data_IF_292050772390
#
_entry.id   IF_292050772390
#
_cell.length_a   1.000
_cell.length_b   1.000
_cell.length_c   1.000
_cell.angle_alpha   90.00
_cell.angle_beta   90.00
_cell.angle_gamma   90.00
#
_symmetry.space_group_name_H-M   'P 1'
#
loop_
_entity.id
_entity.type
_entity.pdbx_description
1 polymer ?
#
# COMPACT_ATOMS: atom_id res chain seq x y z
N UNK A 1 19.72 -67.21 -12.84
CA UNK A 1 19.16 -66.61 -11.76
C UNK A 1 20.10 -65.49 -10.92
N UNK A 2 20.08 -64.01 -11.60
CA UNK A 2 20.82 -63.15 -10.82
C UNK A 2 20.28 -63.07 -9.36
N UNK A 3 20.37 -63.47 -8.30
CA UNK A 3 20.12 -62.64 -7.15
C UNK A 3 20.21 -61.00 -6.79
N UNK A 4 19.04 -61.00 -6.91
CA UNK A 4 18.92 -59.08 -7.14
C UNK A 4 19.21 -59.00 -5.16
N UNK A 5 20.07 -58.20 -4.89
CA UNK A 5 21.07 -57.78 -3.44
C UNK A 5 19.96 -56.84 -3.28
N UNK A 6 19.27 -57.14 -1.65
CA UNK A 6 18.27 -56.46 -1.36
C UNK A 6 19.22 -55.28 -0.60
N UNK A 7 19.44 -54.42 -1.11
CA UNK A 7 20.30 -53.35 -0.17
C UNK A 7 19.39 -52.62 1.14
N UNK A 8 19.32 -53.65 2.45
CA UNK A 8 18.48 -52.99 2.98
C UNK A 8 19.13 -51.54 3.64
N UNK A 9 17.92 -50.68 3.89
CA UNK A 9 18.56 -49.55 4.20
C UNK A 9 19.11 -49.04 5.44
N UNK A 10 20.61 -48.78 5.89
CA UNK A 10 21.13 -48.41 7.29
C UNK A 10 20.52 -47.72 8.19
N UNK A 11 20.66 -47.56 9.14
CA UNK A 11 20.24 -47.32 10.79
C UNK A 11 20.65 -45.53 10.41
N UNK A 12 21.36 -45.44 9.73
CA UNK A 12 22.38 -44.14 9.60
C UNK A 12 21.38 -43.06 8.41
N UNK A 13 20.74 -44.02 7.60
CA UNK A 13 20.65 -43.09 6.03
C UNK A 13 19.12 -42.85 6.81
N UNK A 14 18.22 -43.95 7.47
CA UNK A 14 17.09 -43.59 7.73
C UNK A 14 17.01 -42.23 8.73
N UNK A 15 18.09 -42.10 9.56
CA UNK A 15 17.95 -40.54 10.57
C UNK A 15 18.39 -39.58 9.94
N UNK A 16 19.71 -40.16 8.60
CA UNK A 16 19.77 -38.91 8.14
C UNK A 16 18.58 -38.21 7.14
N UNK A 17 17.90 -38.99 6.59
CA UNK A 17 16.24 -38.56 5.96
C UNK A 17 15.46 -38.59 6.84
N UNK A 18 14.57 -38.65 8.19
CA UNK A 18 14.33 -37.87 9.26
C UNK A 18 14.76 -36.57 9.61
N UNK A 19 16.15 -36.24 9.80
CA UNK A 19 16.81 -35.06 9.79
C UNK A 19 16.67 -33.78 8.67
N UNK A 20 16.86 -34.16 7.34
CA UNK A 20 16.53 -33.86 6.30
C UNK A 20 15.21 -33.13 6.07
N UNK A 21 14.06 -33.81 6.33
CA UNK A 21 12.92 -33.70 6.14
C UNK A 21 12.23 -32.73 7.23
N UNK A 22 12.57 -33.07 8.35
CA UNK A 22 12.48 -31.87 9.67
C UNK A 22 12.91 -30.44 9.20
N UNK A 23 14.30 -30.62 8.57
CA UNK A 23 14.49 -29.24 8.59
C UNK A 23 13.73 -28.60 7.05
N UNK A 24 13.25 -29.35 6.06
CA UNK A 24 12.68 -28.98 5.22
C UNK A 24 11.41 -28.66 5.52
N UNK A 25 10.79 -29.24 6.70
CA UNK A 25 9.42 -28.94 7.10
C UNK A 25 9.51 -27.36 7.92
N UNK A 26 10.48 -27.27 8.66
CA UNK A 26 10.49 -26.14 9.29
C UNK A 26 10.65 -25.10 8.57
N UNK A 27 11.80 -25.03 7.32
CA UNK A 27 11.50 -23.99 6.28
C UNK A 27 10.06 -23.78 5.47
N UNK A 28 9.33 -24.99 5.27
CA UNK A 28 8.07 -24.45 4.32
C UNK A 28 7.64 -23.68 5.87
N UNK A 29 7.11 -24.34 7.07
CA UNK A 29 6.19 -23.92 7.98
C UNK A 29 6.80 -22.29 7.99
N UNK A 30 8.14 -21.13 7.82
CA UNK A 30 8.61 -20.52 8.31
C UNK A 30 8.20 -19.92 7.26
N UNK A 31 8.46 -20.26 5.32
CA UNK A 31 7.76 -19.55 4.35
C UNK A 31 6.12 -19.32 4.40
N UNK A 32 5.29 -20.33 5.20
CA UNK A 32 3.67 -19.83 5.27
C UNK A 32 3.81 -19.07 6.07
N UNK A 33 4.54 -18.90 6.89
CA UNK A 33 4.07 -17.93 8.10
C UNK A 33 4.33 -16.71 7.24
N UNK A 34 5.83 -16.41 6.87
CA UNK A 34 6.18 -15.35 6.01
C UNK A 34 4.95 -14.80 4.79
N UNK A 35 4.26 -15.74 4.19
CA UNK A 35 3.66 -15.37 2.87
C UNK A 35 2.03 -15.36 3.33
N UNK A 36 1.74 -15.92 4.45
CA UNK A 36 0.02 -15.18 5.59
C UNK A 36 0.43 -14.10 6.08
N UNK A 37 1.76 -13.56 6.42
CA UNK A 37 1.82 -12.26 7.25
C UNK A 37 1.77 -11.16 5.64
N UNK A 38 2.52 -11.75 4.79
CA UNK A 38 2.27 -10.70 3.64
C UNK A 38 0.56 -10.55 3.30
N UNK A 39 0.09 -11.41 2.77
CA UNK A 39 -1.18 -11.42 2.63
C UNK A 39 -2.08 -10.59 3.68
N UNK A 40 -2.22 -10.97 4.48
CA UNK A 40 -2.49 -10.17 5.70
C UNK A 40 -2.19 -8.41 5.93
N UNK A 41 -0.53 -7.77 5.52
CA UNK A 41 -0.18 -6.51 5.59
C UNK A 41 -1.21 -5.95 4.71
N UNK A 42 -1.96 -5.25 4.83
CA UNK A 42 -3.05 -3.94 4.09
C UNK A 42 -1.51 -2.75 4.28
N UNK A 43 -0.87 -3.30 2.83
CA UNK A 43 -0.19 -2.25 2.45
C UNK A 43 -0.77 -1.74 1.66
N UNK A 44 -1.40 0.15 2.17
CA UNK A 44 -2.05 1.25 1.72
C UNK A 44 -1.44 1.59 0.73
N UNK A 45 -0.44 1.36 0.12
CA UNK A 45 0.51 1.26 -0.81
C UNK A 45 0.22 2.24 -2.16
N UNK A 46 -1.51 2.07 -2.24
CA UNK A 46 -2.18 2.60 -3.27
C UNK A 46 -2.36 4.50 -2.86
N UNK A 47 -2.55 4.83 -1.28
CA UNK A 47 -2.84 5.55 -0.81
C UNK A 47 -1.41 6.49 -0.75
N UNK A 48 -0.44 6.04 -0.50
CA UNK A 48 1.20 6.62 -0.75
C UNK A 48 1.55 6.80 -1.98
N UNK A 49 1.01 5.82 -2.90
CA UNK A 49 1.47 6.93 -4.20
C UNK A 49 0.63 7.70 -4.54
N UNK A 50 -0.64 7.84 -4.18
CA UNK A 50 -1.65 9.44 -4.43
C UNK A 50 -0.85 10.22 -4.05
N UNK A 51 -0.57 10.15 -2.58
CA UNK A 51 -0.12 11.37 -1.98
C UNK A 51 1.30 11.55 -2.54
N UNK A 52 2.21 10.50 -3.07
CA UNK A 52 3.36 11.42 -3.69
C UNK A 52 2.97 11.94 -5.14
N UNK A 53 2.00 11.32 -5.89
CA UNK A 53 1.92 11.89 -7.05
C UNK A 53 1.16 13.59 -6.51
N UNK A 54 0.10 13.47 -5.49
CA UNK A 54 -0.43 14.95 -5.36
C UNK A 54 1.06 15.99 -5.18
N UNK A 55 1.51 15.32 -4.50
CA UNK A 55 3.09 16.51 -3.94
C UNK A 55 3.73 16.77 -5.13
N UNK A 56 4.07 15.81 -6.15
CA UNK A 56 4.33 16.22 -7.09
C UNK A 56 3.90 17.27 -8.40
N UNK A 57 2.80 17.24 -8.27
CA UNK A 57 1.65 18.11 -8.70
C UNK A 57 1.67 19.13 -8.19
N UNK A 58 1.38 19.51 -7.01
CA UNK A 58 1.20 20.68 -6.27
C UNK A 58 2.90 21.19 -5.94
N UNK A 59 3.53 20.88 -5.91
CA UNK A 59 5.25 21.32 -6.23
C UNK A 59 5.32 22.28 -7.69
N UNK A 60 4.71 21.61 -8.49
CA UNK A 60 4.82 22.64 -9.78
C UNK A 60 3.20 22.99 -10.31
N UNK A 61 2.92 23.57 -8.79
CA UNK A 61 1.36 24.74 -9.20
C UNK A 61 1.73 25.61 -8.37
N UNK A 62 0.70 26.54 -8.97
CA UNK A 62 0.61 28.24 -8.05
C UNK A 62 -0.61 28.21 -7.54
N UNK A 63 -0.97 29.47 -6.45
CA UNK A 63 -1.72 29.46 -5.77
C UNK A 63 -2.75 29.25 -5.34
N UNK A 64 -1.77 28.06 -4.49
CA UNK A 64 -2.73 26.87 -3.48
C UNK A 64 -3.60 27.60 -2.60
N UNK A 65 -4.87 27.29 -2.74
CA UNK A 65 -5.97 27.82 -2.05
C UNK A 65 -7.31 27.00 -1.40
N UNK A 66 -7.66 26.98 -0.32
CA UNK A 66 -8.66 25.71 0.23
C UNK A 66 -9.75 26.50 0.40
N UNK A 67 -10.63 26.49 -0.04
CA UNK A 67 -12.17 26.81 -0.19
C UNK A 67 -13.01 25.97 -0.39
N UNK A 68 -13.77 25.75 1.07
CA UNK A 68 -15.02 24.65 1.44
C UNK A 68 -14.52 23.75 1.48
N UNK A 69 -13.61 23.11 2.58
CA UNK A 69 -12.71 21.87 1.78
C UNK A 69 -12.38 21.09 0.87
N UNK A 70 -12.06 21.80 -0.19
CA UNK A 70 -11.59 21.64 -1.33
C UNK A 70 -10.23 22.46 -1.71
N UNK A 71 -9.14 22.40 -2.09
CA UNK A 71 -7.99 21.97 -2.76
C UNK A 71 -7.69 22.96 -4.22
N UNK A 72 -7.56 23.84 -4.31
CA UNK A 72 -7.67 24.69 -5.62
C UNK A 72 -6.21 25.32 -5.91
N UNK A 73 -5.48 24.84 -6.77
CA UNK A 73 -4.30 25.69 -7.33
C UNK A 73 -4.65 25.58 -8.69
N UNK A 74 -3.18 26.54 -9.90
CA UNK A 74 -2.85 26.35 -10.75
C UNK A 74 -2.29 25.84 -11.25
N UNK A 75 -2.09 25.00 -12.09
CA UNK A 75 -0.90 24.06 -12.76
C UNK A 75 -1.03 24.30 -14.76
N UNK A 76 -0.13 24.29 -15.30
CA UNK A 76 -0.11 24.87 -16.52
C UNK A 76 -0.75 26.07 -17.02
N UNK A 77 -0.89 27.07 -16.36
CA UNK A 77 -2.38 28.39 -16.69
C UNK A 77 -3.81 27.40 -16.55
N UNK A 78 -4.02 26.11 -15.75
CA UNK A 78 -5.54 25.90 -15.79
C UNK A 78 -5.65 25.72 -14.24
N UNK A 79 -7.19 26.04 -13.48
CA UNK A 79 -7.65 26.11 -12.66
C UNK A 79 -8.24 24.27 -12.27
N UNK A 80 -7.30 23.74 -11.25
CA UNK A 80 -7.72 22.39 -10.92
C UNK A 80 -8.26 22.64 -9.56
N UNK A 81 -9.05 21.58 -9.07
CA UNK A 81 -9.99 21.77 -7.70
C UNK A 81 -9.65 19.87 -7.31
N UNK A 82 -9.19 20.07 -6.24
CA UNK A 82 -9.57 18.61 -5.71
C UNK A 82 -10.59 18.71 -4.64
N UNK A 83 -11.17 17.83 -4.41
CA UNK A 83 -12.73 17.63 -3.62
C UNK A 83 -13.17 16.31 -3.47
N UNK A 84 -13.69 15.85 -2.13
CA UNK A 84 -14.25 14.63 -2.10
C UNK A 84 -15.44 14.04 -2.45
N UNK A 85 -15.78 13.59 -2.95
CA UNK A 85 -17.01 13.09 -3.73
C UNK A 85 -17.20 11.75 -3.77
N UNK A 86 -18.80 10.88 -2.87
CA UNK A 86 -19.08 9.70 -3.52
C UNK A 86 -17.63 8.62 -3.01
N UNK A 87 -17.02 9.26 -1.60
CA UNK A 87 -16.11 8.41 -1.23
C UNK A 87 -14.94 7.85 -2.10
N UNK A 88 -14.67 8.93 -2.86
CA UNK A 88 -13.38 9.30 -3.18
C UNK A 88 -12.79 10.74 -3.36
N UNK A 89 -11.03 10.63 -3.53
CA UNK A 89 -10.60 12.19 -3.77
C UNK A 89 -10.43 12.13 -5.29
N UNK A 90 -10.76 13.33 -5.74
CA UNK A 90 -11.14 13.55 -7.09
C UNK A 90 -10.38 14.84 -7.45
N UNK A 91 -9.90 15.35 -8.86
CA UNK A 91 -9.65 16.27 -9.25
C UNK A 91 -10.46 16.37 -10.52
N UNK A 92 -10.79 18.15 -10.32
CA UNK A 92 -11.81 18.50 -11.46
C UNK A 92 -10.76 19.54 -12.40
N UNK A 93 -10.77 20.07 -13.60
CA UNK A 93 -11.52 19.41 -14.80
C UNK A 93 -10.59 17.45 -14.59
N UNK A 94 -11.88 16.80 -15.45
CA UNK A 94 -11.75 15.39 -15.75
C UNK A 94 -12.53 14.59 -15.51
N UNK A 95 -12.49 15.08 -14.10
CA UNK A 95 -12.92 13.83 -12.77
C UNK A 95 -11.78 13.12 -12.62
N UNK A 96 -10.57 13.37 -12.79
CA UNK A 96 -9.41 12.27 -12.39
C UNK A 96 -9.40 11.63 -10.79
N UNK A 97 -9.57 10.00 -10.90
CA UNK A 97 -9.96 10.06 -9.26
C UNK A 97 -8.40 9.28 -8.76
N UNK A 98 -7.87 9.80 -7.72
CA UNK A 98 -6.95 9.72 -6.64
C UNK A 98 -6.87 8.64 -5.67
N UNK A 99 -7.85 8.59 -5.10
CA UNK A 99 -7.74 7.41 -3.67
C UNK A 99 -9.48 7.69 -4.31
N UNK A 100 -9.83 5.95 -3.96
CA UNK A 100 -11.03 5.55 -3.68
C UNK A 100 -10.91 4.86 -2.14
N UNK A 101 -12.46 4.65 -1.92
CA UNK A 101 -12.81 3.86 -0.77
C UNK A 101 -12.26 4.79 0.67
N UNK A 102 -12.54 6.01 0.45
CA UNK A 102 -12.42 7.13 1.94
C UNK A 102 -13.71 7.20 2.20
N UNK A 103 -13.81 7.01 3.40
CA UNK A 103 -15.11 7.32 4.45
C UNK A 103 -15.15 9.12 4.28
N UNK A 104 -14.53 9.88 4.80
CA UNK A 104 -14.15 11.34 5.02
C UNK A 104 -12.85 11.56 4.47
N UNK A 105 -12.83 12.83 4.02
CA UNK A 105 -11.08 13.68 3.42
C UNK A 105 -11.98 15.16 3.49
N UNK A 106 -10.74 16.08 4.62
CA UNK A 106 -10.44 17.21 4.31
C UNK A 106 -9.30 17.51 4.40
N UNK A 107 -9.01 19.00 3.55
CA UNK A 107 -8.04 19.49 3.08
C UNK A 107 -8.27 20.90 3.62
N UNK A 108 -7.05 20.86 4.60
CA UNK A 108 -6.61 22.13 5.09
C UNK A 108 -5.46 22.66 5.50
N UNK A 109 -5.01 23.68 5.96
CA UNK A 109 -3.76 24.62 5.80
C UNK A 109 -3.67 25.06 7.22
N UNK A 110 -2.19 24.46 7.50
CA UNK A 110 -1.47 24.95 8.64
C UNK A 110 -0.27 26.07 8.47
N UNK A 111 0.12 26.46 9.81
CA UNK A 111 1.35 27.35 9.65
C UNK A 111 2.57 27.18 8.43
N UNK A 112 2.68 25.74 8.47
CA UNK A 112 3.76 25.10 7.74
C UNK A 112 3.13 24.59 6.57
N UNK A 113 2.34 24.53 6.69
CA UNK A 113 1.88 23.58 4.61
C UNK A 113 0.58 23.82 4.42
N UNK A 114 0.13 22.73 3.54
CA UNK A 114 -0.99 21.95 3.13
C UNK A 114 -1.52 20.47 3.52
N UNK A 115 -2.23 20.36 3.79
CA UNK A 115 -2.85 18.51 4.59
C UNK A 115 -3.91 18.61 3.68
N UNK A 116 -3.79 16.95 3.81
CA UNK A 116 -5.22 15.97 3.52
C UNK A 116 -4.98 14.94 4.90
N UNK A 117 -5.86 15.38 5.27
CA UNK A 117 -6.85 14.18 6.53
C UNK A 117 -8.06 13.36 5.79
N UNK A 118 -7.81 12.08 6.08
CA UNK A 118 -8.53 11.07 5.37
C UNK A 118 -9.02 9.98 6.12
N UNK A 119 -10.10 9.23 6.76
CA UNK A 119 -10.21 8.23 7.08
C UNK A 119 -10.62 6.85 5.94
N UNK A 120 -9.74 5.90 6.18
CA UNK A 120 -10.64 4.77 5.31
C UNK A 120 -10.31 3.22 6.01
N UNK A 121 -11.33 2.32 5.97
CA UNK A 121 -11.66 1.53 6.73
C UNK A 121 -11.55 1.50 8.43
N UNK A 122 -12.03 2.45 8.64
CA UNK A 122 -11.70 2.83 10.27
C UNK A 122 -10.38 3.48 11.05
N UNK A 123 -9.38 3.25 9.71
CA UNK A 123 -7.90 3.69 9.72
C UNK A 123 -8.12 5.56 9.46
N UNK A 124 -7.19 6.75 10.37
CA UNK A 124 -7.57 8.03 10.02
C UNK A 124 -5.60 7.99 9.82
N UNK A 125 -5.77 9.20 8.41
CA UNK A 125 -4.25 9.02 7.81
C UNK A 125 -4.31 10.92 7.70
N UNK A 126 -3.49 11.17 8.28
CA UNK A 126 -2.78 13.13 7.79
C UNK A 126 -1.40 12.93 6.74
N UNK A 127 -1.85 13.46 5.49
CA UNK A 127 -0.50 13.98 4.85
C UNK A 127 -0.29 15.01 4.92
N UNK A 128 1.23 15.76 4.80
CA UNK A 128 1.38 16.52 4.40
C UNK A 128 1.31 16.89 2.56
N UNK A 129 0.61 17.88 2.26
CA UNK A 129 0.84 17.87 0.46
C UNK A 129 1.72 19.17 -0.28
N UNK A 130 1.93 20.10 0.75
CA UNK A 130 3.09 21.35 0.60
C UNK A 130 3.39 21.58 1.14
#
# INVERSE_FOLDING_TARGET
MKKLKRNGFTLIEALLALFITSLVSLLGYMLMRCALHFAHMDVDTQNQFAVLQLRRELAQSNDLKIESDCLSYILNHEKKVLYFDKHRIVKSPGYEIYMEQIDEAIFYKKEDGYYVWFKKKNKAYDFELY
#
